data_IF_486724334196
#
_entry.id   IF_486724334196
#
_cell.length_a   1.000
_cell.length_b   1.000
_cell.length_c   1.000
_cell.angle_alpha   90.00
_cell.angle_beta   90.00
_cell.angle_gamma   90.00
#
_symmetry.space_group_name_H-M   'P 1'
#
loop_
_entity.id
_entity.type
_entity.pdbx_description
1 polymer ?
#
# COMPACT_ATOMS: atom_id res chain seq x y z
N UNK A 1 38.02 -26.42 17.25
CA UNK A 1 37.81 -26.17 18.80
C UNK A 1 37.61 -24.96 18.72
N UNK A 2 36.50 -24.50 18.67
CA UNK A 2 36.75 -23.00 19.04
C UNK A 2 35.11 -22.44 19.80
N UNK A 3 35.31 -22.34 20.94
CA UNK A 3 34.08 -22.28 21.68
C UNK A 3 33.21 -20.64 21.58
N UNK A 4 31.73 -20.17 21.08
CA UNK A 4 31.21 -18.73 20.99
C UNK A 4 30.28 -19.22 22.59
N UNK A 5 30.63 -18.07 23.08
CA UNK A 5 29.81 -18.03 24.70
C UNK A 5 28.39 -17.41 24.04
N UNK A 6 27.85 -17.97 24.63
CA UNK A 6 26.08 -17.37 25.18
C UNK A 6 26.61 -16.33 26.01
N UNK A 7 25.64 -14.99 25.55
CA UNK A 7 25.41 -13.83 26.77
C UNK A 7 24.02 -14.48 27.33
N UNK A 8 23.30 -14.41 28.01
CA UNK A 8 22.19 -14.60 28.91
C UNK A 8 20.80 -13.15 28.42
N UNK A 9 19.56 -13.83 28.59
CA UNK A 9 18.98 -12.87 28.41
C UNK A 9 18.47 -12.48 30.07
N UNK A 10 18.10 -11.22 30.24
CA UNK A 10 17.18 -11.00 31.36
C UNK A 10 18.00 -10.02 32.66
N UNK A 11 17.25 -8.74 32.56
CA UNK A 11 16.97 -7.81 33.39
C UNK A 11 15.93 -6.74 33.25
N UNK A 12 15.32 -5.67 34.31
CA UNK A 12 13.62 -5.72 34.23
C UNK A 12 13.63 -4.36 33.77
N UNK A 13 11.91 -4.21 33.18
CA UNK A 13 11.39 -2.85 32.80
C UNK A 13 11.04 -2.19 34.21
N UNK A 14 12.19 -1.28 34.09
CA UNK A 14 11.73 0.03 34.93
C UNK A 14 11.10 1.15 34.14
N UNK A 15 9.56 1.16 34.81
CA UNK A 15 9.46 2.79 33.27
C UNK A 15 9.88 4.15 33.84
N UNK A 16 10.70 4.99 33.37
CA UNK A 16 11.46 6.23 33.53
C UNK A 16 11.47 6.85 31.99
N UNK A 17 10.69 7.96 32.04
CA UNK A 17 10.29 8.87 30.98
C UNK A 17 11.50 10.07 30.97
N UNK A 18 12.34 9.54 30.05
CA UNK A 18 13.72 10.57 29.89
C UNK A 18 12.99 11.27 29.44
N UNK A 19 13.03 12.34 29.50
CA UNK A 19 13.14 13.97 28.48
C UNK A 19 14.61 14.03 28.14
N UNK A 20 14.45 14.07 26.50
CA UNK A 20 15.90 13.99 26.24
C UNK A 20 16.03 15.70 26.35
N UNK A 21 17.31 15.97 27.40
CA UNK A 21 17.45 18.00 27.07
C UNK A 21 18.58 17.73 26.05
N UNK A 22 17.77 18.94 25.28
CA UNK A 22 18.63 19.78 24.53
C UNK A 22 20.11 20.39 25.23
N UNK A 23 21.41 19.82 25.14
CA UNK A 23 22.24 19.99 25.51
C UNK A 23 22.37 21.60 24.32
N UNK A 24 21.71 22.61 24.55
CA UNK A 24 21.86 24.12 24.35
C UNK A 24 23.91 24.46 25.21
N UNK A 25 25.09 24.66 24.23
CA UNK A 25 25.83 25.61 24.31
C UNK A 25 25.72 26.50 24.38
N UNK A 26 25.90 27.16 25.92
CA UNK A 26 25.88 28.68 25.80
C UNK A 26 26.84 29.62 25.41
N UNK A 27 27.09 30.44 24.77
CA UNK A 27 27.78 31.66 25.28
C UNK A 27 27.22 32.72 25.93
N UNK A 28 28.62 33.13 26.60
CA UNK A 28 28.46 34.75 27.43
C UNK A 28 28.68 35.74 26.96
N UNK A 29 27.05 36.23 26.72
CA UNK A 29 27.34 38.11 26.72
C UNK A 29 27.03 38.70 27.78
N UNK A 30 28.33 39.80 28.57
CA UNK A 30 27.50 40.40 29.31
C UNK A 30 26.70 41.45 29.44
N UNK A 31 25.72 42.02 30.37
CA UNK A 31 24.97 43.00 30.47
C UNK A 31 25.29 43.82 31.46
N UNK A 32 25.28 45.59 30.53
CA UNK A 32 25.38 46.19 31.24
C UNK A 32 24.50 47.01 32.69
N UNK A 33 24.80 47.34 33.60
CA UNK A 33 24.10 47.53 34.88
C UNK A 33 22.53 48.78 34.64
N UNK A 34 21.63 48.49 36.15
CA UNK A 34 20.31 49.01 35.85
C UNK A 34 20.90 50.70 36.99
N UNK A 35 19.81 51.75 36.37
CA UNK A 35 20.08 52.84 36.79
C UNK A 35 18.43 52.50 38.01
N UNK A 36 18.28 52.91 39.28
CA UNK A 36 17.08 53.14 39.81
C UNK A 36 16.10 54.46 39.83
N UNK A 37 14.98 54.09 40.15
CA UNK A 37 13.89 54.43 39.95
C UNK A 37 13.01 56.08 40.70
N UNK A 38 12.80 56.84 39.97
CA UNK A 38 11.70 58.04 40.61
C UNK A 38 10.15 57.68 40.78
N UNK A 39 9.53 58.31 41.77
CA UNK A 39 8.37 57.92 42.24
C UNK A 39 7.23 58.53 41.37
N UNK A 40 5.91 58.14 41.56
CA UNK A 40 5.27 59.02 40.17
C UNK A 40 4.02 60.14 41.60
N UNK A 41 3.47 60.70 40.76
CA UNK A 41 2.70 61.83 41.58
C UNK A 41 0.88 61.07 41.72
N UNK A 42 -0.50 61.19 42.47
CA UNK A 42 -1.21 60.24 42.43
C UNK A 42 -2.47 60.68 41.75
N UNK A 43 -3.35 59.77 42.32
CA UNK A 43 -3.93 59.14 41.05
C UNK A 43 -5.65 59.90 40.60
N UNK A 44 -5.84 59.85 39.77
CA UNK A 44 -7.50 60.34 39.41
C UNK A 44 -8.62 58.93 39.75
N UNK A 45 -9.66 58.61 39.67
CA UNK A 45 -10.39 58.00 40.36
C UNK A 45 -10.80 56.66 39.12
N UNK A 46 -11.42 55.84 39.64
CA UNK A 46 -11.13 54.56 38.52
C UNK A 46 -12.25 54.42 37.98
N UNK A 47 -12.20 54.46 36.39
CA UNK A 47 -12.55 54.20 35.23
C UNK A 47 -13.14 51.94 35.40
N UNK A 48 -14.27 51.93 35.51
CA UNK A 48 -14.17 50.19 35.65
C UNK A 48 -14.01 49.85 34.13
N UNK A 49 -12.86 49.53 33.51
CA UNK A 49 -12.03 48.74 32.16
C UNK A 49 -12.46 47.60 33.07
N UNK A 50 -13.32 46.77 31.86
CA UNK A 50 -13.44 45.38 31.77
C UNK A 50 -12.19 44.40 31.48
N UNK A 51 -11.40 44.03 32.54
CA UNK A 51 -10.51 43.09 31.80
C UNK A 51 -10.84 41.99 30.84
N UNK A 52 -10.12 42.56 29.55
CA UNK A 52 -10.60 42.18 28.56
C UNK A 52 -9.92 40.82 28.33
N UNK A 53 -10.26 39.45 28.59
CA UNK A 53 -10.44 37.86 28.68
C UNK A 53 -8.55 38.19 27.93
N UNK A 54 -7.68 37.92 28.79
CA UNK A 54 -6.12 37.64 28.18
C UNK A 54 -6.12 36.33 26.98
N UNK A 55 -6.34 37.20 25.49
CA UNK A 55 -6.06 36.44 24.85
C UNK A 55 -4.83 35.24 24.87
N UNK A 56 -4.73 34.37 24.98
CA UNK A 56 -3.06 33.20 25.37
C UNK A 56 -2.74 34.01 23.98
N UNK A 57 -1.34 34.02 24.09
CA UNK A 57 -0.97 34.28 22.57
C UNK A 57 -0.72 32.84 22.36
N UNK A 58 -1.26 32.55 21.19
CA UNK A 58 -1.26 30.83 20.66
C UNK A 58 0.24 31.80 19.73
N UNK A 59 0.89 30.58 20.26
CA UNK A 59 2.49 30.75 19.28
C UNK A 59 1.89 30.21 17.71
N UNK A 60 2.06 31.13 16.74
CA UNK A 60 1.96 30.38 15.30
C UNK A 60 2.45 28.97 15.26
N UNK A 61 1.73 28.20 15.03
CA UNK A 61 1.82 27.19 14.62
C UNK A 61 2.10 26.85 13.70
N UNK A 62 3.74 26.72 13.29
CA UNK A 62 4.14 25.63 11.88
C UNK A 62 3.30 25.50 10.77
N UNK A 63 3.40 25.75 9.68
CA UNK A 63 2.28 24.90 8.64
C UNK A 63 2.85 23.11 8.64
N UNK A 64 1.95 22.18 8.62
CA UNK A 64 2.46 21.36 8.66
C UNK A 64 3.32 20.86 7.05
N UNK A 65 3.77 19.87 7.15
CA UNK A 65 4.83 20.16 5.96
C UNK A 65 3.99 19.53 4.60
N UNK A 66 3.72 19.54 3.34
CA UNK A 66 3.08 19.03 2.18
C UNK A 66 3.71 19.27 1.02
N UNK A 67 3.31 18.69 0.14
CA UNK A 67 3.39 18.86 -1.10
C UNK A 67 3.29 20.12 -1.78
N UNK A 68 2.39 21.03 -1.23
CA UNK A 68 1.30 22.54 -2.08
C UNK A 68 2.65 23.32 -0.50
N UNK A 69 3.00 22.64 0.45
CA UNK A 69 4.26 23.32 1.30
C UNK A 69 5.71 22.92 1.53
N UNK A 70 6.08 22.20 0.50
CA UNK A 70 7.63 22.01 0.60
C UNK A 70 8.65 22.66 1.25
N UNK A 71 9.14 21.93 2.00
CA UNK A 71 10.49 22.61 2.67
C UNK A 71 11.94 21.75 2.22
N UNK A 72 12.44 22.36 2.47
CA UNK A 72 14.17 21.96 1.90
C UNK A 72 15.02 21.90 2.71
N UNK A 73 15.28 20.39 2.67
CA UNK A 73 16.46 19.88 3.94
C UNK A 73 17.55 21.07 4.17
N UNK A 74 17.66 21.12 5.45
CA UNK A 74 18.59 22.16 6.27
C UNK A 74 19.61 21.14 7.11
N UNK A 75 20.46 21.23 6.51
CA UNK A 75 22.24 20.33 7.05
C UNK A 75 22.19 20.67 9.10
N UNK A 76 21.75 19.49 9.48
CA UNK A 76 21.77 19.25 10.88
C UNK A 76 22.85 20.64 11.52
N UNK A 77 24.16 20.25 11.39
CA UNK A 77 25.73 20.88 11.57
C UNK A 77 25.46 22.06 10.82
N UNK A 78 25.77 23.54 11.36
CA UNK A 78 26.36 24.52 10.38
C UNK A 78 28.18 24.30 9.92
N UNK A 79 27.82 24.39 8.55
CA UNK A 79 29.63 23.93 7.70
C UNK A 79 31.05 24.62 8.90
N UNK A 80 31.54 23.55 8.91
CA UNK A 80 33.08 24.00 9.39
C UNK A 80 32.65 23.63 11.40
N UNK A 81 31.43 23.08 11.56
CA UNK A 81 31.61 22.74 12.85
C UNK A 81 31.88 21.26 13.37
N UNK A 82 31.91 20.45 11.90
CA UNK A 82 32.28 19.37 12.45
C UNK A 82 32.71 19.07 10.94
N UNK A 83 34.79 19.27 10.63
CA UNK A 83 35.08 18.32 9.10
C UNK A 83 34.45 17.47 8.91
N UNK A 84 34.30 16.45 9.57
CA UNK A 84 34.02 15.29 8.99
C UNK A 84 32.76 14.64 8.70
N UNK A 85 31.80 15.55 9.36
CA UNK A 85 30.60 15.91 8.71
C UNK A 85 30.44 16.68 6.92
N UNK A 86 31.56 17.26 7.04
CA UNK A 86 31.34 18.17 5.56
C UNK A 86 32.34 17.63 4.19
N UNK A 87 33.16 16.64 4.84
CA UNK A 87 34.22 15.58 4.46
C UNK A 87 33.31 14.33 3.65
N UNK A 88 32.47 13.86 4.65
CA UNK A 88 31.24 12.92 4.20
C UNK A 88 30.03 13.61 3.37
N UNK A 89 29.63 14.29 3.20
CA UNK A 89 29.04 14.79 2.10
C UNK A 89 29.56 15.44 1.08
N UNK A 90 30.48 15.71 0.88
CA UNK A 90 31.34 16.07 -0.38
C UNK A 90 32.09 14.53 -0.75
N UNK A 91 31.95 13.43 -0.13
CA UNK A 91 32.48 12.18 -0.89
C UNK A 91 31.09 11.87 -1.39
N UNK A 92 30.25 11.69 -0.63
CA UNK A 92 28.50 11.38 -1.12
C UNK A 92 28.03 11.79 -2.08
N UNK A 93 28.45 12.96 -2.79
CA UNK A 93 28.11 13.78 -3.66
C UNK A 93 29.14 13.36 -5.29
N UNK A 94 30.25 13.39 -4.89
CA UNK A 94 31.37 12.76 -6.23
C UNK A 94 31.05 11.67 -5.95
N UNK A 95 30.77 10.94 -5.15
CA UNK A 95 30.36 9.29 -5.68
C UNK A 95 28.83 9.59 -6.25
N UNK A 96 27.70 9.80 -6.19
CA UNK A 96 26.55 10.05 -6.66
C UNK A 96 27.17 10.56 -8.85
N UNK A 97 27.61 11.58 -8.30
CA UNK A 97 28.23 12.33 -9.81
C UNK A 97 28.89 11.10 -10.72
N UNK A 98 29.53 10.37 -9.98
CA UNK A 98 30.66 9.29 -10.64
C UNK A 98 29.46 8.22 -11.40
N UNK A 99 28.62 7.63 -10.77
CA UNK A 99 27.64 6.86 -10.62
C UNK A 99 26.45 7.31 -11.84
N UNK A 100 26.11 8.60 -11.82
CA UNK A 100 25.59 9.41 -12.65
C UNK A 100 25.99 9.59 -14.22
N UNK A 101 27.15 9.69 -14.20
CA UNK A 101 28.27 9.67 -15.47
C UNK A 101 28.26 8.05 -16.30
N UNK A 102 28.31 6.96 -14.67
CA UNK A 102 28.41 5.66 -15.46
C UNK A 102 26.96 5.21 -15.65
N UNK A 103 25.80 5.65 -15.19
CA UNK A 103 24.20 5.87 -15.42
C UNK A 103 24.18 6.06 -17.09
N UNK A 104 24.66 7.58 -17.19
CA UNK A 104 24.84 8.20 -19.11
C UNK A 104 25.68 7.73 -19.86
N UNK A 105 26.72 7.11 -19.55
CA UNK A 105 26.67 6.33 -20.47
C UNK A 105 26.27 5.11 -20.57
N UNK A 106 25.82 4.03 -19.91
CA UNK A 106 24.67 2.89 -20.05
C UNK A 106 23.24 3.34 -21.20
N UNK A 107 23.12 4.48 -20.65
CA UNK A 107 21.79 4.80 -21.62
C UNK A 107 22.25 5.19 -22.91
N UNK A 108 22.97 5.91 -23.23
CA UNK A 108 23.22 6.00 -24.60
C UNK A 108 23.75 4.50 -25.26
N UNK A 109 24.23 3.47 -24.82
CA UNK A 109 24.34 2.39 -25.05
C UNK A 109 22.74 1.57 -24.88
N UNK A 110 22.43 1.75 -24.68
CA UNK A 110 20.36 1.35 -24.22
C UNK A 110 20.00 1.93 -25.71
N UNK A 111 20.49 3.24 -26.12
CA UNK A 111 19.71 4.01 -26.84
C UNK A 111 20.27 3.17 -28.12
N UNK A 112 21.33 2.51 -28.24
CA UNK A 112 21.84 2.03 -29.63
C UNK A 112 21.20 0.52 -29.62
N UNK A 113 20.95 -0.12 -28.82
CA UNK A 113 20.59 -1.55 -28.44
C UNK A 113 19.16 -1.21 -29.11
N UNK A 114 18.32 -0.62 -28.48
CA UNK A 114 17.01 -0.32 -28.85
C UNK A 114 16.88 0.42 -30.28
N UNK A 115 17.72 0.69 -30.84
CA UNK A 115 17.25 0.96 -32.19
C UNK A 115 17.88 -0.63 -33.03
N UNK A 116 18.64 -1.24 -33.02
CA UNK A 116 18.71 -2.11 -33.42
C UNK A 116 18.01 -3.41 -33.32
N UNK A 117 17.30 -3.26 -32.27
CA UNK A 117 15.16 -3.64 -31.98
C UNK A 117 14.45 -3.36 -32.51
N UNK A 118 14.12 -2.14 -33.04
CA UNK A 118 13.45 -1.87 -33.40
C UNK A 118 13.91 -1.84 -35.42
N UNK A 119 14.97 -2.06 -35.74
CA UNK A 119 15.24 -2.64 -36.72
C UNK A 119 14.92 -4.31 -36.91
N UNK A 120 14.95 -4.72 -36.33
CA UNK A 120 14.98 -6.40 -35.99
C UNK A 120 13.32 -6.62 -36.22
N UNK A 121 12.66 -5.91 -35.10
CA UNK A 121 11.27 -5.90 -35.29
C UNK A 121 10.19 -5.88 -36.53
N UNK A 122 11.07 -4.44 -37.27
CA UNK A 122 10.48 -4.04 -38.45
C UNK A 122 10.56 -5.29 -39.47
N UNK A 123 11.71 -5.69 -39.60
CA UNK A 123 12.12 -6.97 -40.70
C UNK A 123 11.42 -8.49 -40.21
N UNK A 124 11.13 -8.52 -39.02
CA UNK A 124 10.20 -9.44 -38.62
C UNK A 124 8.69 -9.37 -38.50
N UNK A 125 8.07 -8.45 -38.65
CA UNK A 125 6.71 -7.79 -39.22
C UNK A 125 7.06 -7.92 -40.52
N UNK A 126 8.30 -7.36 -41.61
CA UNK A 126 7.88 -7.65 -42.97
C UNK A 126 7.74 -9.26 -43.82
N UNK A 127 8.55 -10.27 -42.71
CA UNK A 127 8.67 -11.57 -42.86
C UNK A 127 7.17 -12.17 -42.66
N UNK A 128 6.78 -11.71 -41.28
CA UNK A 128 5.02 -12.03 -40.93
C UNK A 128 3.91 -12.29 -42.46
N UNK A 129 4.26 -11.13 -43.12
CA UNK A 129 3.41 -10.51 -44.29
C UNK A 129 3.72 -11.69 -44.99
N UNK A 130 5.07 -11.53 -45.70
CA UNK A 130 5.41 -12.60 -46.71
C UNK A 130 5.02 -14.22 -46.32
N UNK A 131 4.42 -14.71 -46.73
CA UNK A 131 4.08 -16.25 -46.85
C UNK A 131 4.77 -17.22 -47.55
N UNK A 132 5.78 -16.71 -48.41
CA UNK A 132 6.89 -17.77 -49.11
C UNK A 132 8.16 -18.11 -47.84
N UNK A 133 7.82 -17.12 -47.10
CA UNK A 133 9.11 -17.50 -46.49
C UNK A 133 9.01 -18.28 -45.13
N UNK A 134 9.88 -19.33 -45.28
CA UNK A 134 10.25 -20.38 -44.55
C UNK A 134 10.08 -20.38 -42.68
N UNK A 135 9.29 -21.19 -42.31
CA UNK A 135 9.59 -20.87 -40.55
C UNK A 135 10.97 -20.91 -40.45
N UNK A 136 11.60 -21.80 -40.32
CA UNK A 136 12.75 -21.55 -39.97
C UNK A 136 13.22 -19.93 -39.69
N UNK A 137 13.36 -19.76 -40.72
CA UNK A 137 13.94 -18.01 -40.57
C UNK A 137 12.71 -17.23 -39.85
N UNK A 138 11.56 -17.68 -39.77
CA UNK A 138 10.45 -16.90 -38.76
C UNK A 138 11.40 -17.32 -36.80
N UNK A 139 11.56 -18.31 -37.24
CA UNK A 139 12.09 -18.66 -35.78
C UNK A 139 13.43 -17.92 -35.21
N UNK A 140 14.45 -17.89 -36.25
CA UNK A 140 15.88 -17.52 -36.35
C UNK A 140 15.46 -16.08 -36.36
N UNK A 141 14.79 -15.11 -36.18
CA UNK A 141 14.55 -13.79 -36.57
C UNK A 141 14.03 -13.37 -35.34
N UNK A 142 12.90 -14.74 -34.33
CA UNK A 142 12.35 -14.05 -33.32
C UNK A 142 13.36 -14.18 -32.41
N UNK A 143 14.40 -15.55 -32.06
CA UNK A 143 15.20 -16.29 -31.32
C UNK A 143 16.24 -14.53 -31.16
N UNK A 144 16.89 -14.21 -32.41
CA UNK A 144 17.72 -12.70 -32.09
C UNK A 144 16.83 -11.79 -31.27
N UNK A 145 15.57 -11.91 -31.70
CA UNK A 145 15.01 -10.25 -30.96
C UNK A 145 14.53 -10.67 -29.54
N UNK A 146 14.29 -12.00 -29.48
CA UNK A 146 14.78 -12.15 -27.61
C UNK A 146 15.49 -12.31 -26.98
N UNK A 147 17.04 -12.57 -27.61
CA UNK A 147 18.15 -12.41 -26.83
C UNK A 147 18.42 -10.65 -26.75
N UNK A 148 18.54 -9.66 -28.12
CA UNK A 148 18.44 -8.31 -27.81
C UNK A 148 17.81 -8.13 -26.50
N UNK A 149 16.27 -8.43 -26.69
CA UNK A 149 15.56 -7.98 -25.64
C UNK A 149 15.75 -8.00 -24.33
N UNK A 150 16.03 -9.59 -23.94
CA UNK A 150 17.29 -10.17 -22.71
C UNK A 150 18.71 -9.10 -22.70
N UNK A 151 18.96 -8.78 -23.57
CA UNK A 151 20.58 -7.55 -23.43
C UNK A 151 20.01 -6.47 -22.49
N UNK A 152 19.04 -5.99 -23.49
CA UNK A 152 18.40 -4.44 -22.84
C UNK A 152 17.71 -4.24 -21.94
N UNK A 153 17.17 -5.79 -21.39
CA UNK A 153 16.40 -5.63 -20.19
C UNK A 153 17.33 -5.94 -18.67
N UNK A 154 18.52 -6.57 -19.23
CA UNK A 154 19.50 -6.57 -18.42
C UNK A 154 20.60 -5.29 -18.24
N UNK A 155 20.96 -4.49 -19.59
CA UNK A 155 21.20 -3.42 -19.10
C UNK A 155 20.13 -1.98 -18.44
N UNK A 156 18.62 -2.14 -18.63
CA UNK A 156 17.90 -1.15 -18.11
C UNK A 156 18.01 -1.62 -16.52
N UNK A 157 18.34 -2.69 -15.51
CA UNK A 157 17.99 -2.83 -14.95
C UNK A 157 19.32 -2.71 -14.14
N UNK A 158 20.46 -2.54 -14.42
CA UNK A 158 22.30 -2.33 -14.23
C UNK A 158 21.84 -0.77 -14.27
N UNK A 159 21.03 0.06 -15.00
CA UNK A 159 20.88 1.46 -15.11
C UNK A 159 20.14 1.74 -14.26
N UNK A 160 18.93 1.24 -13.82
CA UNK A 160 17.88 1.24 -12.80
C UNK A 160 18.56 1.04 -11.28
N UNK A 161 19.78 0.36 -10.73
CA UNK A 161 20.36 0.13 -9.75
C UNK A 161 21.16 1.31 -9.76
N UNK A 162 22.30 1.52 -10.75
CA UNK A 162 22.92 2.91 -10.68
C UNK A 162 22.32 4.70 -10.28
N UNK A 163 20.98 4.38 -11.23
CA UNK A 163 20.41 5.57 -10.09
C UNK A 163 19.79 5.51 -8.78
N UNK A 164 19.30 4.70 -8.43
CA UNK A 164 19.28 4.39 -7.17
C UNK A 164 20.38 4.55 -6.21
N UNK A 165 21.51 3.65 -6.46
CA UNK A 165 22.66 4.40 -5.57
C UNK A 165 23.10 5.58 -5.72
N UNK A 166 23.11 6.19 -6.95
CA UNK A 166 23.81 7.63 -7.08
C UNK A 166 22.43 8.78 -5.86
N UNK A 167 21.58 8.26 -5.53
CA UNK A 167 21.17 9.11 -5.20
C UNK A 167 20.89 8.87 -3.40
N UNK A 168 20.07 6.79 -3.46
CA UNK A 168 19.56 6.25 -1.86
C UNK A 168 20.37 7.45 -0.42
N UNK A 169 22.10 7.29 -0.72
CA UNK A 169 22.77 8.12 0.32
C UNK A 169 22.81 9.45 0.94
N UNK A 170 21.97 10.84 -0.05
CA UNK A 170 21.88 11.75 -0.31
C UNK A 170 21.08 12.40 1.23
N UNK A 171 21.28 12.56 1.88
CA UNK A 171 20.63 13.32 3.20
C UNK A 171 19.75 14.01 2.59
N UNK A 172 19.72 14.47 1.87
CA UNK A 172 18.49 15.39 1.36
C UNK A 172 17.40 14.81 0.46
N UNK A 173 17.59 13.28 0.26
CA UNK A 173 16.50 12.57 -0.73
C UNK A 173 15.83 12.10 0.04
N UNK A 174 16.86 11.22 1.23
CA UNK A 174 16.51 10.48 2.53
C UNK A 174 15.18 11.13 3.33
N UNK A 175 15.90 12.68 3.51
CA UNK A 175 15.10 13.49 4.60
C UNK A 175 13.82 13.47 3.91
N UNK A 176 13.36 14.19 2.52
CA UNK A 176 12.65 14.23 1.58
C UNK A 176 11.34 13.22 1.63
N UNK A 177 12.17 12.05 1.56
CA UNK A 177 11.53 10.74 1.88
C UNK A 177 10.64 10.46 2.93
N UNK A 178 11.49 10.51 3.92
CA UNK A 178 11.23 10.22 5.31
C UNK A 178 10.13 11.74 5.86
N UNK A 179 10.04 12.59 4.76
CA UNK A 179 8.81 13.69 5.58
C UNK A 179 7.62 13.63 4.54
N UNK A 180 7.45 12.20 3.67
CA UNK A 180 6.24 12.12 2.98
C UNK A 180 6.17 13.53 1.75
N UNK A 181 7.01 13.72 1.20
CA UNK A 181 7.23 14.09 -0.01
C UNK A 181 8.05 13.65 -0.91
N UNK A 182 7.93 12.30 -0.91
CA UNK A 182 8.32 11.60 -2.02
C UNK A 182 7.85 11.57 -3.30
N UNK A 183 8.26 12.38 -4.70
CA UNK A 183 8.04 12.55 -5.78
C UNK A 183 8.25 11.05 -6.17
N UNK A 184 7.14 9.88 -6.85
CA UNK A 184 7.18 8.70 -7.33
C UNK A 184 7.73 8.66 -8.65
N UNK A 185 7.91 10.04 -9.32
CA UNK A 185 8.33 10.00 -10.92
C UNK A 185 10.01 9.93 -10.57
N UNK A 186 10.90 9.62 -9.56
CA UNK A 186 11.81 9.53 -9.48
C UNK A 186 12.39 8.09 -8.41
N UNK A 187 12.94 7.44 -9.26
CA UNK A 187 13.52 5.89 -9.21
C UNK A 187 14.14 5.45 -7.48
N UNK A 188 14.90 6.36 -7.28
CA UNK A 188 15.45 6.44 -6.07
C UNK A 188 14.38 6.58 -4.27
N UNK A 189 13.28 7.52 -5.04
CA UNK A 189 12.59 8.39 -3.71
C UNK A 189 11.40 6.65 -3.97
N UNK A 190 10.90 6.54 -4.98
CA UNK A 190 10.11 4.91 -4.88
C UNK A 190 10.96 3.99 -4.53
N UNK A 191 12.09 3.76 -4.56
CA UNK A 191 13.33 2.63 -3.95
C UNK A 191 12.96 2.77 -2.70
N UNK A 192 12.95 4.15 -1.98
CA UNK A 192 13.15 4.23 -0.46
C UNK A 192 11.94 4.45 -0.08
N UNK A 193 10.62 4.58 -0.47
CA UNK A 193 9.22 4.11 -0.27
C UNK A 193 8.79 2.50 -0.27
N UNK A 194 9.27 2.27 -1.11
CA UNK A 194 9.20 0.91 -1.52
C UNK A 194 9.54 -0.27 -0.11
N UNK A 195 10.88 0.58 0.04
CA UNK A 195 11.96 -0.60 1.08
C UNK A 195 11.26 0.19 2.15
N UNK A 196 10.40 0.95 2.45
CA UNK A 196 10.05 1.37 3.99
C UNK A 196 9.06 0.19 3.69
N UNK A 197 7.98 -0.04 2.94
CA UNK A 197 6.87 -0.75 3.01
C UNK A 197 7.26 -2.27 3.39
N UNK A 198 8.43 -2.51 2.90
CA UNK A 198 9.08 -4.16 2.54
C UNK A 198 9.99 -4.00 4.26
N UNK A 199 10.47 -3.49 5.16
CA UNK A 199 11.16 -3.58 5.74
C UNK A 199 10.58 -2.40 7.03
N UNK A 200 10.12 -1.63 7.00
CA UNK A 200 9.49 -1.10 8.95
C UNK A 200 8.22 -2.31 9.02
N UNK A 201 8.01 -3.17 8.42
CA UNK A 201 6.71 -3.75 8.94
C UNK A 201 5.35 -3.52 8.24
N UNK A 202 5.09 -2.92 7.48
CA UNK A 202 3.33 -2.48 6.93
C UNK A 202 3.23 -4.07 6.18
N UNK A 203 4.27 -4.60 5.44
CA UNK A 203 3.92 -5.49 4.15
C UNK A 203 4.30 -6.93 5.24
N UNK A 204 5.31 -6.89 6.31
CA UNK A 204 5.23 -8.30 7.15
C UNK A 204 3.72 -8.40 7.65
N UNK A 205 3.08 -7.35 8.41
CA UNK A 205 1.98 -7.21 9.01
C UNK A 205 0.98 -7.29 8.29
N UNK A 206 0.77 -7.26 7.34
CA UNK A 206 -0.42 -7.48 5.87
C UNK A 206 -0.39 -8.99 6.09
N UNK A 207 1.30 -9.80 5.61
CA UNK A 207 0.86 -10.97 5.22
C UNK A 207 0.86 -12.07 6.67
N UNK A 208 1.07 -11.48 7.58
CA UNK A 208 1.00 -12.09 9.19
C UNK A 208 -0.83 -12.06 8.81
N UNK A 209 -1.40 -11.11 8.54
CA UNK A 209 -2.70 -10.95 8.88
C UNK A 209 -3.32 -11.99 7.75
N UNK A 210 -2.93 -11.86 6.90
CA UNK A 210 -3.28 -13.19 5.40
C UNK A 210 -3.40 -14.17 5.52
N UNK A 211 -2.59 -14.70 6.26
CA UNK A 211 -2.23 -15.85 6.91
C UNK A 211 -2.70 -16.27 8.37
N UNK A 212 -2.76 -15.50 9.13
CA UNK A 212 -3.60 -15.39 10.53
C UNK A 212 -4.90 -15.89 10.25
N UNK A 213 -5.46 -15.24 8.97
CA UNK A 213 -6.90 -14.96 9.13
C UNK A 213 -7.20 -16.05 8.17
N UNK A 214 -6.46 -16.75 7.51
CA UNK A 214 -6.58 -18.06 6.31
C UNK A 214 -7.22 -17.10 4.91
N UNK A 215 -6.73 -16.12 4.66
CA UNK A 215 -7.29 -15.99 3.05
C UNK A 215 -6.39 -16.36 2.36
N UNK A 216 -5.12 -16.72 2.67
CA UNK A 216 -4.43 -17.85 2.35
C UNK A 216 -4.54 -18.98 2.91
N UNK A 217 -5.31 -20.05 2.45
CA UNK A 217 -5.33 -20.84 0.93
C UNK A 217 -7.04 -20.63 0.86
N UNK A 218 -7.78 -19.77 2.08
CA UNK A 218 -9.29 -20.14 1.46
C UNK A 218 -9.71 -19.35 0.22
N UNK A 219 -9.11 -18.04 -0.22
CA UNK A 219 -9.86 -17.11 -1.30
C UNK A 219 -8.48 -17.46 -2.19
N UNK A 220 -7.35 -17.26 -2.01
CA UNK A 220 -6.37 -17.53 -3.47
C UNK A 220 -5.43 -18.51 -2.60
N UNK A 221 -4.78 -19.88 -3.59
CA UNK A 221 -3.74 -20.79 -2.78
C UNK A 221 -2.01 -20.12 -2.83
N UNK A 222 -2.14 -18.98 -3.29
CA UNK A 222 -0.31 -17.79 -3.50
C UNK A 222 -0.62 -16.83 -3.59
N UNK A 223 -0.57 -15.55 -3.02
CA UNK A 223 -0.29 -14.63 -2.89
C UNK A 223 0.90 -14.02 -2.78
N UNK A 224 1.26 -13.01 -3.20
CA UNK A 224 2.62 -12.13 -2.95
C UNK A 224 2.34 -10.59 -3.68
N UNK A 225 2.32 -9.80 -2.76
CA UNK A 225 1.44 -8.44 -3.01
C UNK A 225 3.00 -7.84 -3.18
N UNK A 226 2.40 -6.63 -4.34
CA UNK A 226 4.17 -6.47 -4.99
C UNK A 226 3.63 -4.74 -5.34
N UNK A 227 2.34 -4.47 -4.84
CA UNK A 227 1.82 -2.86 -4.27
C UNK A 227 1.48 -3.01 -3.07
N UNK A 228 1.34 -1.97 -2.63
CA UNK A 228 1.05 -1.13 -1.34
C UNK A 228 -0.54 -0.56 -1.56
N UNK A 229 -1.23 -1.36 -0.81
CA UNK A 229 -2.67 -1.34 -1.06
C UNK A 229 -3.32 -1.18 0.32
N UNK A 230 -3.97 0.21 0.91
CA UNK A 230 -4.69 0.55 1.91
C UNK A 230 -6.12 0.80 1.56
N UNK A 231 -7.02 0.30 2.41
CA UNK A 231 -8.32 0.59 2.80
C UNK A 231 -8.28 2.21 3.58
N UNK A 232 -9.30 2.80 2.91
CA UNK A 232 -9.54 4.19 3.76
C UNK A 232 -11.19 4.12 4.17
N UNK A 233 -11.38 4.09 5.21
CA UNK A 233 -13.01 4.04 6.03
C UNK A 233 -13.41 5.33 6.50
N UNK A 234 -14.49 5.82 7.16
CA UNK A 234 -14.94 6.54 7.63
C UNK A 234 -14.46 6.56 9.28
N UNK A 235 -14.21 7.58 9.95
CA UNK A 235 -13.86 6.76 11.45
C UNK A 235 -14.74 6.95 11.82
N UNK A 236 -14.50 6.15 13.39
CA UNK A 236 -15.54 6.27 14.24
C UNK A 236 -14.96 7.66 14.98
N UNK A 237 -16.51 7.59 15.91
CA UNK A 237 -16.47 9.21 17.34
C UNK A 237 -15.38 9.31 17.32
N UNK A 238 -14.95 8.35 18.26
CA UNK A 238 -13.53 8.19 19.24
C UNK A 238 -11.94 8.20 18.48
N UNK A 239 -12.09 7.91 17.08
CA UNK A 239 -11.25 8.09 16.50
C UNK A 239 -11.49 9.66 16.14
N UNK A 240 -12.26 9.92 15.36
CA UNK A 240 -12.46 11.20 15.32
C UNK A 240 -12.37 12.43 15.85
N UNK A 241 -12.28 12.00 17.70
CA UNK A 241 -11.99 13.24 18.30
C UNK A 241 -10.01 13.53 19.03
N UNK A 242 -9.20 12.27 18.49
CA UNK A 242 -8.24 11.74 18.60
C UNK A 242 -7.37 12.51 17.55
N UNK A 243 -7.87 12.23 16.07
CA UNK A 243 -7.14 12.15 14.76
C UNK A 243 -7.89 13.56 14.38
N UNK A 244 -8.98 13.57 14.71
CA UNK A 244 -9.43 15.10 13.93
C UNK A 244 -10.12 14.64 12.38
N UNK A 245 -9.45 13.77 11.92
CA UNK A 245 -10.02 13.60 10.46
C UNK A 245 -11.02 12.57 10.23
N UNK A 246 -11.61 12.82 9.26
CA UNK A 246 -13.41 11.86 9.46
C UNK A 246 -13.32 10.97 8.45
N UNK A 247 -12.08 10.72 7.82
CA UNK A 247 -11.36 8.77 6.87
C UNK A 247 -9.91 8.62 6.86
N UNK A 248 -9.29 7.65 7.91
CA UNK A 248 -8.53 7.13 8.35
C UNK A 248 -8.47 5.73 7.22
N UNK A 249 -6.83 5.57 7.24
CA UNK A 249 -6.36 4.26 6.69
C UNK A 249 -6.34 3.39 7.73
N UNK A 250 -7.58 2.10 7.31
CA UNK A 250 -7.90 1.18 8.07
C UNK A 250 -6.59 0.28 8.47
N UNK A 251 -5.92 -0.69 9.36
CA UNK A 251 -5.37 -1.31 9.28
C UNK A 251 -5.51 -2.93 9.07
N UNK A 252 -4.69 -3.78 8.57
CA UNK A 252 -5.68 -5.36 7.54
C UNK A 252 -5.51 -6.24 9.12
N UNK A 253 -7.22 -6.93 9.03
CA UNK A 253 -8.17 -7.37 9.88
C UNK A 253 -8.35 -6.71 11.21
N UNK A 254 -8.46 -5.60 11.20
CA UNK A 254 -9.22 -4.70 11.81
C UNK A 254 -11.11 -4.72 11.85
N UNK A 255 -11.68 -4.54 12.82
CA UNK A 255 -13.13 -4.60 12.79
C UNK A 255 -13.68 -3.32 12.75
N UNK A 256 -14.06 -3.16 11.58
CA UNK A 256 -14.96 -2.34 11.07
C UNK A 256 -16.80 -1.88 11.70
N UNK A 257 -17.04 -1.21 11.48
CA UNK A 257 -18.74 -1.24 12.01
C UNK A 257 -19.55 -1.29 10.40
N UNK A 258 -20.62 -2.10 10.25
CA UNK A 258 -21.66 -1.49 8.96
C UNK A 258 -21.70 -0.62 8.92
N UNK A 259 -21.78 0.83 9.50
CA UNK A 259 -21.83 2.29 9.40
C UNK A 259 -20.96 2.93 8.82
N UNK A 260 -19.45 2.11 8.67
CA UNK A 260 -18.26 2.68 8.42
C UNK A 260 -18.30 2.27 7.06
N UNK A 261 -18.43 1.00 6.49
CA UNK A 261 -18.95 0.47 4.91
C UNK A 261 -20.28 0.21 4.20
N UNK A 262 -20.71 1.29 4.96
CA UNK A 262 -22.19 1.61 3.95
C UNK A 262 -21.79 1.99 2.81
N UNK A 263 -20.80 2.54 2.55
CA UNK A 263 -20.75 3.63 1.31
C UNK A 263 -19.54 2.86 0.90
N UNK A 264 -19.03 2.62 -0.38
CA UNK A 264 -17.62 2.06 -1.14
C UNK A 264 -16.72 2.99 -0.29
N UNK A 265 -15.83 2.14 0.20
CA UNK A 265 -14.28 2.39 0.73
C UNK A 265 -13.59 3.13 -0.26
N UNK A 266 -12.73 4.35 -0.03
CA UNK A 266 -11.68 4.64 -0.73
C UNK A 266 -10.51 3.73 -0.53
N UNK A 267 -9.92 3.31 -1.88
CA UNK A 267 -8.21 2.50 -2.29
C UNK A 267 -7.36 3.45 -2.05
N UNK A 268 -6.41 3.43 -1.78
CA UNK A 268 -5.10 4.29 -1.52
C UNK A 268 -4.17 3.24 -1.94
N UNK A 269 -3.51 3.16 -3.36
CA UNK A 269 -2.77 2.54 -3.71
C UNK A 269 -1.28 3.14 -3.99
N UNK A 270 -0.26 2.90 -3.78
CA UNK A 270 1.17 2.80 -3.69
C UNK A 270 2.12 2.30 -4.60
N UNK A 271 2.19 2.42 -6.10
CA UNK A 271 2.67 1.54 -6.88
C UNK A 271 3.92 2.37 -7.30
N UNK A 272 4.89 0.92 -7.38
CA UNK A 272 5.97 0.94 -8.22
C UNK A 272 7.02 1.27 -8.95
N UNK A 273 6.28 0.34 -9.66
CA UNK A 273 6.50 0.41 -11.11
C UNK A 273 6.37 1.74 -12.16
N UNK A 274 6.95 1.85 -13.21
CA UNK A 274 6.87 3.03 -14.22
C UNK A 274 5.52 2.93 -15.02
N UNK A 275 5.86 2.09 -15.91
CA UNK A 275 4.49 1.58 -17.22
C UNK A 275 3.45 1.46 -16.69
N UNK A 276 2.42 1.91 -17.37
CA UNK A 276 1.17 2.42 -16.81
C UNK A 276 0.66 0.64 -16.79
N UNK A 277 0.22 -0.45 -16.17
CA UNK A 277 -0.52 -1.81 -15.54
C UNK A 277 -1.77 -1.67 -15.15
N UNK A 278 -2.62 -2.54 -16.05
CA UNK A 278 -4.12 -2.96 -15.66
C UNK A 278 -4.21 -3.57 -14.45
N UNK A 279 -5.09 -3.21 -13.66
CA UNK A 279 -5.47 -4.52 -12.83
C UNK A 279 -6.52 -4.81 -12.42
N UNK A 280 -7.37 -5.41 -12.18
CA UNK A 280 -8.82 -6.31 -11.28
C UNK A 280 -8.76 -6.08 -10.05
N UNK A 281 -9.40 -4.83 -9.18
CA UNK A 281 -10.00 -5.38 -8.08
C UNK A 281 -10.65 -6.23 -7.70
N UNK A 282 -10.93 -6.80 -6.79
CA UNK A 282 -12.52 -7.62 -6.34
C UNK A 282 -12.17 -7.19 -4.82
N UNK A 283 -13.74 -6.98 -4.45
CA UNK A 283 -13.77 -7.46 -2.72
C UNK A 283 -14.82 -8.54 -2.42
N UNK A 284 -14.74 -9.49 -1.79
CA UNK A 284 -14.76 -11.24 -1.53
C UNK A 284 -14.96 -11.18 -0.26
N UNK A 285 -15.92 -11.66 -0.22
CA UNK A 285 -16.30 -12.54 1.42
C UNK A 285 -16.78 -14.10 1.40
N UNK A 286 -15.50 -14.35 2.37
CA UNK A 286 -15.23 -15.96 1.92
C UNK A 286 -16.63 -16.75 3.05
N UNK A 287 -17.19 -16.02 3.81
CA UNK A 287 -17.32 -16.98 5.20
C UNK A 287 -18.80 -16.71 4.97
N UNK A 288 -19.77 -16.70 4.31
CA UNK A 288 -21.53 -16.60 3.88
C UNK A 288 -21.50 -17.76 4.29
N UNK A 289 -22.34 -18.28 5.28
CA UNK A 289 -22.96 -19.48 5.49
C UNK A 289 -23.61 -20.05 4.66
N UNK A 290 -24.01 -21.27 4.12
CA UNK A 290 -24.78 -21.95 3.55
C UNK A 290 -25.26 -22.91 4.33
N UNK A 291 -26.48 -23.24 4.27
CA UNK A 291 -27.27 -24.19 5.17
C UNK A 291 -27.37 -25.39 4.55
N UNK A 292 -27.78 -25.65 3.33
CA UNK A 292 -27.67 -26.94 2.62
C UNK A 292 -26.10 -27.38 2.26
N UNK A 293 -25.44 -27.64 2.04
CA UNK A 293 -23.93 -27.67 2.37
C UNK A 293 -23.19 -27.85 3.49
N UNK A 294 -24.16 -27.37 4.89
CA UNK A 294 -23.23 -27.08 6.22
C UNK A 294 -22.24 -26.50 6.09
N UNK A 295 -21.68 -25.52 5.45
CA UNK A 295 -20.44 -24.89 5.10
C UNK A 295 -20.47 -23.59 4.92
N UNK A 296 -19.07 -23.34 4.55
CA UNK A 296 -19.33 -21.85 3.87
C UNK A 296 -19.17 -21.58 2.72
N UNK A 297 -20.03 -20.05 1.84
CA UNK A 297 -19.51 -20.19 0.49
C UNK A 297 -19.34 -18.58 0.82
N UNK A 298 -18.36 -18.38 -0.54
CA UNK A 298 -18.41 -17.02 -0.96
C UNK A 298 -19.25 -15.71 -1.89
N UNK A 299 -18.76 -14.36 -1.35
CA UNK A 299 -19.55 -13.28 -2.09
C UNK A 299 -19.09 -12.22 -2.63
N UNK A 300 -19.34 -11.97 -3.97
CA UNK A 300 -19.00 -11.01 -4.52
C UNK A 300 -19.46 -9.44 -4.01
N UNK A 301 -18.90 -8.44 -3.35
CA UNK A 301 -19.01 -7.16 -2.74
C UNK A 301 -18.93 -6.29 -3.78
N UNK A 302 -17.64 -6.06 -4.51
CA UNK A 302 -17.34 -5.23 -5.25
C UNK A 302 -16.95 -5.74 -6.60
N UNK A 303 -16.33 -5.17 -8.05
CA UNK A 303 -15.31 -5.42 -8.45
C UNK A 303 -15.39 -4.52 -9.73
N UNK A 304 -13.98 -4.62 -9.93
CA UNK A 304 -13.91 -3.09 -11.52
C UNK A 304 -12.25 -3.97 -11.95
N UNK A 305 -12.91 -4.20 -13.17
CA UNK A 305 -11.37 -4.25 -14.13
C UNK A 305 -11.05 -3.01 -15.05
N UNK A 306 -9.37 -3.41 -15.27
CA UNK A 306 -8.78 -2.44 -16.42
C UNK A 306 -8.73 -1.21 -15.58
N UNK A 307 -8.08 -1.33 -14.00
CA UNK A 307 -7.63 0.04 -13.58
C UNK A 307 -6.66 0.37 -13.75
N UNK A 308 -6.25 1.33 -14.42
CA UNK A 308 -4.86 1.59 -15.36
C UNK A 308 -4.29 2.58 -13.77
N UNK A 309 -2.78 1.97 -13.73
CA UNK A 309 -2.39 2.19 -12.45
C UNK A 309 -0.88 2.34 -12.84
N UNK A 310 0.21 3.45 -12.49
CA UNK A 310 1.52 3.76 -12.55
C UNK A 310 2.34 4.13 -10.92
N UNK A 311 3.33 4.39 -11.07
CA UNK A 311 3.93 4.99 -10.08
C UNK A 311 3.54 6.43 -9.72
N UNK A 312 3.01 7.41 -11.27
CA UNK A 312 2.59 8.40 -11.24
C UNK A 312 1.28 8.61 -11.13
N UNK A 313 0.38 7.54 -11.24
CA UNK A 313 -0.82 7.86 -10.94
C UNK A 313 -2.05 8.16 -9.96
N UNK A 314 -3.02 8.45 -10.07
CA UNK A 314 -3.52 9.34 -8.78
C UNK A 314 -3.40 8.15 -7.65
N UNK A 315 -3.40 8.08 -6.75
CA UNK A 315 -3.24 6.61 -5.61
C UNK A 315 -4.52 6.58 -5.13
N UNK A 316 -5.69 7.38 -4.93
CA UNK A 316 -7.18 6.99 -4.81
C UNK A 316 -7.54 6.64 -5.94
N UNK A 317 -8.19 5.91 -5.92
CA UNK A 317 -9.27 5.04 -7.22
C UNK A 317 -10.44 5.25 -6.74
N UNK A 318 -11.44 5.73 -7.70
CA UNK A 318 -12.37 5.63 -8.40
C UNK A 318 -12.93 4.78 -8.92
N UNK A 319 -13.68 3.69 -8.56
CA UNK A 319 -13.92 2.25 -8.89
C UNK A 319 -15.26 2.14 -8.90
N UNK A 320 -16.53 2.64 -8.85
CA UNK A 320 -17.76 3.01 -8.67
C UNK A 320 -18.58 2.27 -10.04
N UNK A 321 -17.65 2.19 -11.31
CA UNK A 321 -18.05 2.26 -12.37
C UNK A 321 -18.53 0.82 -13.30
N UNK A 322 -18.47 -0.57 -12.02
CA UNK A 322 -18.47 -1.52 -13.00
C UNK A 322 -19.41 -2.33 -12.21
N UNK A 323 -19.03 -2.88 -11.09
CA UNK A 323 -19.96 -4.42 -10.82
C UNK A 323 -20.72 -3.03 -9.45
N UNK A 324 -22.04 -2.57 -9.07
CA UNK A 324 -22.36 -1.98 -7.86
C UNK A 324 -21.84 -2.39 -6.43
N UNK A 325 -21.41 -1.56 -5.64
CA UNK A 325 -21.10 -2.38 -4.66
C UNK A 325 -21.36 -2.48 -3.73
N UNK A 326 -21.81 -3.59 -3.02
CA UNK A 326 -22.84 -3.92 -1.87
C UNK A 326 -22.47 -3.85 -1.07
N UNK A 327 -22.81 -3.07 0.17
CA UNK A 327 -22.03 -2.74 1.77
C UNK A 327 -21.94 -4.61 2.61
N UNK A 328 -20.64 -4.53 3.22
CA UNK A 328 -20.59 -5.94 3.89
C UNK A 328 -21.91 -6.01 4.61
N UNK A 329 -22.35 -7.23 4.84
CA UNK A 329 -23.73 -7.99 5.83
C UNK A 329 -23.80 -8.87 6.58
N UNK A 330 -23.06 -9.10 7.46
CA UNK A 330 -22.78 -10.34 8.26
C UNK A 330 -23.90 -10.67 8.30
N UNK A 331 -24.44 -11.76 8.57
CA UNK A 331 -25.74 -12.33 8.81
C UNK A 331 -25.89 -12.31 10.70
N UNK A 332 -27.25 -12.36 10.94
CA UNK A 332 -27.34 -12.21 12.49
C UNK A 332 -26.91 -13.59 12.83
N UNK A 333 -26.21 -13.80 13.67
CA UNK A 333 -25.78 -15.03 14.94
C UNK A 333 -24.56 -16.16 14.15
N UNK A 334 -23.80 -15.73 12.61
CA UNK A 334 -22.71 -15.88 12.51
C UNK A 334 -21.80 -15.82 13.04
N UNK A 335 -20.12 -15.87 12.95
CA UNK A 335 -19.52 -15.57 13.53
C UNK A 335 -18.91 -14.50 12.50
N UNK A 336 -17.59 -13.50 12.75
CA UNK A 336 -17.20 -12.97 12.12
C UNK A 336 -16.78 -13.05 10.41
N UNK A 337 -17.06 -12.06 9.64
CA UNK A 337 -16.87 -12.38 8.24
C UNK A 337 -15.60 -11.59 8.12
N UNK A 338 -15.00 -11.98 7.19
CA UNK A 338 -14.01 -11.37 6.75
C UNK A 338 -14.11 -10.73 5.32
N UNK A 339 -13.45 -9.71 4.73
CA UNK A 339 -13.64 -9.08 4.00
C UNK A 339 -12.07 -8.69 3.01
N UNK A 340 -12.40 -9.21 2.09
CA UNK A 340 -10.69 -9.39 1.26
C UNK A 340 -10.37 -8.64 0.02
N UNK A 341 -9.82 -7.03 -0.11
CA UNK A 341 -9.66 -6.70 -1.08
C UNK A 341 -8.46 -7.11 -2.02
N UNK A 342 -8.91 -7.88 -2.68
CA UNK A 342 -7.70 -8.22 -3.49
C UNK A 342 -7.22 -7.32 -5.11
N UNK A 343 -6.28 -6.83 -5.35
CA UNK A 343 -6.01 -6.15 -6.73
C UNK A 343 -4.91 -6.65 -7.68
N UNK A 344 -5.59 -7.48 -8.50
CA UNK A 344 -4.79 -8.30 -9.47
C UNK A 344 -4.13 -8.07 -10.34
N UNK A 345 -3.33 -8.09 -10.85
CA UNK A 345 -2.26 -7.77 -12.37
C UNK A 345 -3.22 -8.32 -13.18
N UNK A 346 -3.61 -7.50 -14.55
CA UNK A 346 -4.07 -8.58 -15.76
C UNK A 346 -2.48 -9.14 -16.72
N UNK A 347 -2.80 -9.99 -16.99
CA UNK A 347 -1.69 -10.31 -18.24
C UNK A 347 -0.71 -9.93 -19.14
N UNK A 348 0.39 -9.60 -18.80
CA UNK A 348 0.67 -8.44 -19.94
C UNK A 348 0.93 -8.89 -21.47
N UNK A 349 0.90 -7.74 -22.21
CA UNK A 349 0.84 -8.12 -23.63
C UNK A 349 1.95 -8.65 -24.25
N UNK A 350 2.20 -9.83 -24.85
CA UNK A 350 3.05 -10.25 -26.00
C UNK A 350 3.51 -10.98 -24.92
N UNK A 351 4.16 -11.07 -23.88
CA UNK A 351 5.28 -12.16 -23.03
C UNK A 351 4.08 -12.70 -21.79
N UNK A 352 5.62 -13.16 -21.25
CA UNK A 352 4.37 -14.16 -19.71
C UNK A 352 4.71 -13.09 -18.66
N UNK A 353 5.50 -11.95 -18.25
CA UNK A 353 5.92 -11.42 -16.92
C UNK A 353 6.65 -9.87 -17.52
N UNK A 354 6.24 -9.07 -16.67
CA UNK A 354 6.35 -7.93 -17.02
C UNK A 354 7.80 -7.50 -17.36
N UNK A 355 8.46 -6.85 -17.96
CA UNK A 355 9.55 -6.44 -18.40
C UNK A 355 9.68 -5.40 -18.04
N UNK A 356 11.34 -4.59 -17.98
CA UNK A 356 11.86 -3.25 -17.77
C UNK A 356 11.77 -3.07 -19.67
N UNK A 357 12.24 -3.72 -20.65
CA UNK A 357 12.30 -3.45 -21.46
C UNK A 357 11.07 -3.15 -22.61
N UNK A 358 9.52 -3.65 -22.44
CA UNK A 358 8.62 -3.15 -22.73
C UNK A 358 7.73 -2.36 -22.32
N UNK A 359 8.32 -1.73 -20.75
CA UNK A 359 8.09 -1.17 -19.95
C UNK A 359 8.58 0.23 -20.83
N UNK A 360 9.78 0.51 -21.33
CA UNK A 360 10.82 1.74 -21.78
C UNK A 360 10.22 1.58 -23.07
N UNK A 361 9.53 1.15 -23.99
CA UNK A 361 8.83 1.09 -25.21
C UNK A 361 7.45 1.82 -25.25
N UNK A 362 6.59 1.03 -24.28
CA UNK A 362 5.29 1.63 -24.31
C UNK A 362 4.53 2.53 -23.84
N UNK A 363 5.92 3.28 -23.30
CA UNK A 363 5.40 4.58 -22.60
C UNK A 363 4.05 5.06 -21.91
N UNK A 364 2.79 5.80 -22.50
CA UNK A 364 1.35 5.75 -22.13
C UNK A 364 0.86 5.00 -22.17
N UNK A 365 1.45 3.54 -22.96
CA UNK A 365 0.36 2.59 -23.66
C UNK A 365 0.44 1.31 -22.77
N UNK A 366 -0.92 1.26 -21.87
CA UNK A 366 -0.45 -0.53 -21.35
C UNK A 366 -0.05 -1.15 -21.57
N UNK A 367 0.61 -1.90 -20.59
CA UNK A 367 1.94 -3.06 -20.98
C UNK A 367 0.86 -4.41 -20.73
N UNK A 368 -0.29 -4.29 -20.04
CA UNK A 368 -1.12 -5.08 -19.94
C UNK A 368 -2.65 -5.38 -21.18
N UNK A 369 -2.65 -6.22 -21.35
CA UNK A 369 -4.30 -7.19 -21.95
C UNK A 369 -5.14 -6.23 -20.73
N UNK A 370 -5.99 -5.38 -21.74
CA UNK A 370 -7.58 -5.24 -21.63
C UNK A 370 -8.49 -6.61 -21.35
N UNK A 371 -9.45 -6.47 -20.50
CA UNK A 371 -9.87 -7.54 -19.89
C UNK A 371 -11.40 -7.13 -20.44
N UNK A 372 -12.34 -7.63 -21.05
CA UNK A 372 -13.74 -7.15 -21.20
C UNK A 372 -14.37 -8.13 -20.07
N UNK A 373 -15.02 -8.40 -18.98
CA UNK A 373 -14.96 -9.29 -18.45
C UNK A 373 -16.46 -8.38 -17.93
N UNK A 374 -17.29 -9.28 -17.96
CA UNK A 374 -18.91 -8.52 -18.01
C UNK A 374 -19.24 -8.54 -16.44
N UNK A 375 -20.52 -7.77 -16.28
CA UNK A 375 -20.74 -7.09 -14.89
C UNK A 375 -21.76 -8.21 -14.05
N UNK A 376 -21.12 -8.89 -13.43
CA UNK A 376 -22.10 -9.99 -12.84
C UNK A 376 -23.10 -9.25 -12.14
N UNK A 377 -24.13 -10.06 -12.47
CA UNK A 377 -25.70 -9.72 -11.58
C UNK A 377 -25.66 -10.17 -10.25
N UNK A 378 -26.32 -9.36 -9.30
CA UNK A 378 -26.48 -8.97 -8.39
C UNK A 378 -26.70 -10.92 -7.16
N UNK A 379 -27.70 -11.68 -8.69
CA UNK A 379 -27.90 -13.31 -8.52
C UNK A 379 -26.76 -13.76 -8.11
N UNK A 380 -25.83 -13.66 -8.92
CA UNK A 380 -24.80 -14.58 -9.56
C UNK A 380 -23.39 -13.95 -8.54
N UNK A 381 -23.57 -13.48 -7.23
CA UNK A 381 -22.74 -13.05 -6.27
C UNK A 381 -22.43 -13.76 -5.74
N UNK A 382 -23.56 -14.04 -4.79
CA UNK A 382 -23.67 -15.34 -4.31
C UNK A 382 -23.15 -16.86 -4.59
N UNK A 383 -22.08 -17.54 -3.75
CA UNK A 383 -21.17 -18.23 -4.47
C UNK A 383 -20.15 -18.21 -5.82
N UNK A 384 -19.62 -16.86 -5.70
CA UNK A 384 -18.65 -16.81 -7.03
C UNK A 384 -17.43 -17.13 -6.34
N UNK A 385 -17.02 -18.19 -7.55
CA UNK A 385 -15.67 -18.54 -7.35
C UNK A 385 -14.43 -17.51 -7.79
N UNK A 386 -13.67 -16.99 -6.66
CA UNK A 386 -12.48 -16.41 -6.94
C UNK A 386 -11.39 -16.96 -7.57
N UNK A 387 -11.45 -18.55 -7.75
CA UNK A 387 -10.26 -19.33 -7.78
C UNK A 387 -9.74 -19.61 -9.56
N UNK A 388 -11.48 -19.99 -9.58
CA UNK A 388 -12.36 -20.54 -11.11
C UNK A 388 -12.07 -18.85 -12.08
N UNK A 389 -12.78 -17.60 -11.69
CA UNK A 389 -12.15 -15.98 -12.15
C UNK A 389 -10.99 -16.42 -12.29
N UNK A 390 -10.19 -16.00 -11.03
CA UNK A 390 -8.67 -16.03 -11.50
C UNK A 390 -8.13 -16.49 -12.66
N UNK A 391 -8.64 -18.11 -12.69
CA UNK A 391 -7.70 -18.81 -14.08
C UNK A 391 -8.66 -18.34 -15.37
N UNK A 392 -9.82 -18.71 -15.36
CA UNK A 392 -10.31 -18.11 -16.57
C UNK A 392 -9.96 -16.54 -16.95
N UNK A 393 -9.64 -15.68 -16.43
CA UNK A 393 -8.91 -14.44 -17.11
C UNK A 393 -7.41 -14.22 -16.98
N UNK A 394 -7.03 -15.08 -16.60
CA UNK A 394 -5.51 -15.22 -16.31
C UNK A 394 -4.82 -14.44 -15.44
N UNK A 395 -5.44 -13.88 -14.23
CA UNK A 395 -4.96 -13.15 -12.90
C UNK A 395 -4.10 -14.03 -12.58
N UNK A 396 -3.56 -13.52 -11.70
CA UNK A 396 -2.46 -14.25 -10.97
C UNK A 396 -1.60 -13.61 -10.12
N UNK A 397 -2.36 -13.83 -8.63
CA UNK A 397 -1.62 -13.38 -7.09
C UNK A 397 -0.64 -13.56 -6.55
N UNK A 398 0.26 -14.78 -7.65
CA UNK A 398 1.78 -14.92 -7.09
C UNK A 398 2.74 -14.10 -8.46
N UNK A 399 2.32 -13.56 -9.36
CA UNK A 399 3.20 -12.27 -10.08
C UNK A 399 2.77 -10.88 -8.93
N UNK A 400 2.20 -10.74 -8.53
CA UNK A 400 1.92 -9.47 -7.80
C UNK A 400 0.63 -8.75 -7.64
N UNK A 401 0.33 -7.94 -7.43
CA UNK A 401 -0.85 -7.31 -6.82
C UNK A 401 -0.61 -6.98 -5.43
N UNK A 402 -2.14 -5.97 -4.98
CA UNK A 402 -1.51 -5.59 -3.54
C UNK A 402 -3.22 -6.39 -3.09
N UNK A 403 -3.33 -6.16 -1.47
CA UNK A 403 -4.16 -6.89 -0.91
C UNK A 403 -4.65 -6.24 0.33
N UNK A 404 -5.72 -6.04 0.35
CA UNK A 404 -5.98 -5.32 2.43
C UNK A 404 -7.10 -6.61 2.76
N UNK A 405 -7.32 -6.64 3.84
CA UNK A 405 -8.41 -7.03 4.39
C UNK A 405 -8.84 -6.61 5.88
N UNK A 406 -10.31 -6.31 6.20
CA UNK A 406 -11.13 -6.33 7.53
C UNK A 406 -12.02 -7.56 7.68
N UNK A 407 -12.41 -7.07 8.90
CA UNK A 407 -13.51 -7.99 9.41
C UNK A 407 -14.92 -7.00 9.74
N UNK A 408 -16.06 -8.21 9.88
CA UNK A 408 -17.21 -6.99 10.15
C UNK A 408 -18.15 -8.43 10.88
N UNK A 409 -18.47 -8.03 12.00
CA UNK A 409 -19.83 -8.68 12.64
C UNK A 409 -21.14 -8.18 12.78
N UNK A 410 -22.08 -9.14 12.48
CA UNK A 410 -23.75 -8.85 13.25
C UNK A 410 -23.81 -6.96 13.53
N UNK A 411 -24.36 -6.34 13.35
CA UNK A 411 -24.45 -4.94 13.98
C UNK A 411 -26.19 -4.41 13.71
N UNK A 412 -27.32 -3.99 13.96
CA UNK A 412 -28.09 -3.19 14.05
C UNK A 412 -28.31 -2.56 12.59
N UNK A 413 -27.61 -2.08 11.91
CA UNK A 413 -27.51 -1.35 10.65
C UNK A 413 -27.31 -2.50 9.94
N UNK A 414 -26.76 -3.73 9.90
CA UNK A 414 -26.85 -4.45 8.65
C UNK A 414 -28.54 -5.11 8.45
N UNK A 415 -29.66 -4.96 8.99
CA UNK A 415 -30.90 -4.88 8.79
C UNK A 415 -31.36 -3.67 7.92
N UNK A 416 -30.51 -2.67 8.14
CA UNK A 416 -31.27 -1.42 6.90
C UNK A 416 -30.26 -1.75 5.54
N UNK A 417 -29.33 -2.72 5.64
CA UNK A 417 -28.42 -3.48 4.46
C UNK A 417 -29.75 -4.28 3.75
N UNK A 418 -30.22 -5.14 4.76
CA UNK A 418 -31.04 -5.97 3.89
C UNK A 418 -32.19 -5.39 3.20
N UNK A 419 -33.02 -4.43 3.66
CA UNK A 419 -34.12 -4.08 3.53
C UNK A 419 -33.98 -2.96 2.52
N UNK A 420 -33.19 -1.83 2.33
CA UNK A 420 -32.90 -1.03 1.77
C UNK A 420 -31.94 -1.47 0.82
N UNK A 421 -31.14 -2.00 0.58
CA UNK A 421 -30.09 -2.43 -0.26
C UNK A 421 -30.61 -3.73 -1.09
N UNK A 422 -30.55 -4.73 -0.53
CA UNK A 422 -30.42 -6.33 -1.09
C UNK A 422 -32.28 -6.28 -1.15
N UNK A 423 -33.28 -6.07 -0.71
CA UNK A 423 -34.73 -6.27 -1.19
C UNK A 423 -35.05 -7.87 -0.36
N UNK A 424 -34.25 -7.80 0.48
CA UNK A 424 -34.85 -9.41 0.99
C UNK A 424 -35.05 -9.25 2.45
N UNK A 425 -35.20 -10.58 2.94
CA UNK A 425 -35.70 -10.72 4.81
C UNK A 425 -34.19 -11.09 5.02
N UNK A 426 -34.31 -10.63 6.00
CA UNK A 426 -32.21 -11.18 7.07
C UNK A 426 -33.05 -12.24 7.83
N UNK A 427 -31.88 -13.38 7.01
CA UNK A 427 -31.76 -14.92 7.63
C UNK A 427 -31.11 -14.53 9.20
N UNK A 428 -31.71 -15.51 9.87
CA UNK A 428 -31.00 -15.21 10.93
C UNK A 428 -30.77 -16.94 11.57
N UNK A 429 -29.75 -16.86 12.08
CA UNK A 429 -29.25 -18.10 12.63
C UNK A 429 -28.59 -18.29 13.61
N UNK A 430 -29.46 -19.57 14.46
CA UNK A 430 -29.11 -19.91 15.80
C UNK A 430 -27.48 -20.49 15.94
N UNK A 431 -27.40 -21.10 17.30
CA UNK A 431 -26.14 -21.50 17.70
C UNK A 431 -26.71 -23.20 17.19
N UNK A 432 -26.09 -24.18 16.38
CA UNK A 432 -26.21 -25.67 16.64
C UNK A 432 -26.48 -25.89 17.78
N UNK A 433 -27.45 -26.99 18.41
CA UNK A 433 -27.93 -27.76 19.43
C UNK A 433 -27.22 -27.96 19.82
N UNK A 434 -26.48 -28.58 21.59
CA UNK A 434 -25.17 -28.97 21.27
C UNK A 434 -25.76 -30.60 21.45
N UNK A 435 -24.83 -31.19 20.72
CA UNK A 435 -25.39 -32.79 20.77
C UNK A 435 -24.90 -33.51 22.03
N UNK A 436 -26.12 -33.88 22.97
CA UNK A 436 -25.73 -34.54 24.01
C UNK A 436 -25.24 -36.18 23.75
N UNK A 437 -23.38 -35.90 24.44
CA UNK A 437 -23.21 -37.10 24.25
C UNK A 437 -23.37 -38.77 25.06
N UNK A 438 -24.65 -38.45 25.57
CA UNK A 438 -25.15 -39.24 26.58
C UNK A 438 -27.00 -39.77 25.85
N UNK A 439 -26.97 -38.64 25.11
CA UNK A 439 -28.42 -39.10 24.77
C UNK A 439 -29.45 -40.21 24.75
N UNK A 440 -28.22 -41.56 24.05
CA UNK A 440 -28.04 -42.62 24.24
C UNK A 440 -28.39 -43.84 25.30
N UNK A 441 -27.36 -42.94 26.14
CA UNK A 441 -27.10 -43.47 27.52
C UNK A 441 -28.71 -43.32 29.05
N UNK A 442 -29.26 -41.56 28.42
CA UNK A 442 -30.42 -41.35 28.78
C UNK A 442 -31.61 -42.36 28.72
N UNK A 443 -31.70 -42.52 27.18
CA UNK A 443 -32.68 -43.21 26.79
C UNK A 443 -32.97 -44.69 27.37
N UNK A 444 -31.57 -45.87 27.68
CA UNK A 444 -31.50 -46.86 27.70
C UNK A 444 -32.46 -46.80 29.46
N UNK A 445 -32.92 -47.26 29.92
CA UNK A 445 -33.53 -48.20 31.51
C UNK A 445 -32.16 -48.30 32.10
N UNK A 446 -31.82 -47.55 33.07
CA UNK A 446 -30.86 -47.85 33.93
C UNK A 446 -30.95 -49.34 34.68
N UNK A 447 -31.59 -50.24 34.12
CA UNK A 447 -32.08 -51.56 34.73
C UNK A 447 -32.37 -52.16 33.67
N UNK A 448 -32.07 -53.44 33.73
CA UNK A 448 -32.50 -54.44 33.21
C UNK A 448 -33.25 -54.87 34.30
N UNK A 449 -34.97 -55.39 33.84
CA UNK A 449 -35.71 -56.09 35.10
C UNK A 449 -35.19 -57.54 34.91
#
# INVERSE_FOLDING_TARGET
MFAIRKVPHGLPRSLARVSRGNATVAVNSAAPQASEPTPPPPEAPPVAKTEGRKRKKILPKRPPISLESPRKWARPLKSGVLPAYDLALRVLKRDSENLKAEAAELRVRIAEVQSVYAELEGKLQALREDASVGLEAKVAARQRLEEVDSELEGMLQKVNILEVQSQINLPSVRWTVSNAMADMSNLSHRHLVEQKWRKDGDLDLLMERIYQLNVVPDVLPVLKPSIDLHVIARTTPKEFLTSKKVQSVVEPGVFLRSKQTMTPPKLRVNVFHTDVRLYTMLLVDPDVPNPESESFTTFLHWMKPNIALSATSPSLLNLNTHTKYIPPHPQRGTPYHRYVTLLLPQPPIGSSDYTLAAASRAGDIPTSMHLDIPVVPDAERLGFDVRAFVQKWNLNGAKGGGAHLWREVWDENVSQIYKDVLNKPEPHYGRPPKVDPYAEIKQKKKYIL
#
